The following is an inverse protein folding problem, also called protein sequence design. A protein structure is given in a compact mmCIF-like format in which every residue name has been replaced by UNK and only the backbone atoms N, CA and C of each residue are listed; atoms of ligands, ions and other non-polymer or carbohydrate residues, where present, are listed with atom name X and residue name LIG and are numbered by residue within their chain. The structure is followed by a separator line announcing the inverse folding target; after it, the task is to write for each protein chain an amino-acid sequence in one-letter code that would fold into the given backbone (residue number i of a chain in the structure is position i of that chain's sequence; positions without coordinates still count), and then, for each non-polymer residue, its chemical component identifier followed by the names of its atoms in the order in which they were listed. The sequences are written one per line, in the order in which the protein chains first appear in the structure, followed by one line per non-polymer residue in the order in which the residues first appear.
data_IF_393968541947
#
_entry.id   IF_393968541947
#
_cell.length_a   1.000
_cell.length_b   1.000
_cell.length_c   1.000
_cell.angle_alpha   90.00
_cell.angle_beta   90.00
_cell.angle_gamma   90.00
#
_symmetry.space_group_name_H-M   'P 1'
#
loop_
_entity.id
_entity.type
_entity.pdbx_description
1 polymer ?
#
# COMPACT_ATOMS: atom_id res chain seq x y z
N UNK A 1 24.02 8.49 5.17
CA UNK A 1 22.42 8.05 4.34
C UNK A 1 22.75 7.12 3.49
N UNK A 2 24.10 6.58 2.36
CA UNK A 2 24.06 5.38 1.95
C UNK A 2 24.01 4.32 2.49
N UNK A 3 24.07 4.15 3.81
CA UNK A 3 23.94 2.64 4.90
C UNK A 3 22.25 2.72 4.54
N UNK A 4 21.84 3.54 5.24
CA UNK A 4 20.48 3.15 5.69
C UNK A 4 19.50 3.10 4.13
N UNK A 5 19.72 3.82 3.25
CA UNK A 5 19.07 3.27 1.36
C UNK A 5 19.54 1.83 1.89
N UNK A 6 20.61 1.16 2.01
CA UNK A 6 21.07 -0.12 1.35
C UNK A 6 20.41 -0.82 2.42
N UNK A 7 20.36 -0.66 3.23
CA UNK A 7 19.62 -1.64 4.30
C UNK A 7 18.23 -1.93 4.04
N UNK A 8 17.34 -0.48 3.64
CA UNK A 8 16.07 -0.67 2.83
C UNK A 8 16.14 -0.88 1.96
N UNK A 9 16.94 -0.95 0.45
CA UNK A 9 17.35 -1.55 -0.44
C UNK A 9 17.28 -2.93 -0.79
N UNK A 10 17.79 -3.51 0.51
CA UNK A 10 17.88 -5.18 0.82
C UNK A 10 16.68 -5.76 1.18
N UNK A 11 16.30 -5.01 2.46
CA UNK A 11 15.38 -5.52 2.95
C UNK A 11 13.73 -5.62 1.79
N UNK A 12 13.63 -4.38 1.20
CA UNK A 12 12.64 -4.48 -0.04
C UNK A 12 13.48 -5.45 -0.88
N UNK A 13 14.00 -6.34 -1.69
CA UNK A 13 15.31 -6.84 -2.40
C UNK A 13 14.29 -8.41 -2.20
N UNK A 14 14.41 -8.72 -0.21
CA UNK A 14 14.26 -10.04 0.52
C UNK A 14 12.31 -10.43 0.49
N UNK A 15 11.61 -9.22 0.29
CA UNK A 15 10.46 -9.18 0.34
C UNK A 15 9.68 -9.56 -0.83
N UNK A 16 10.49 -9.08 -2.22
CA UNK A 16 10.27 -8.86 -3.53
C UNK A 16 10.68 -10.36 -4.21
N UNK A 17 11.70 -11.15 -3.56
CA UNK A 17 11.95 -12.17 -4.28
C UNK A 17 10.95 -13.28 -3.14
N UNK A 18 10.82 -12.93 -2.02
CA UNK A 18 9.78 -14.34 -1.56
C UNK A 18 8.91 -14.84 -2.40
N UNK A 19 9.32 -16.43 -2.48
CA UNK A 19 7.63 -17.28 -3.22
C UNK A 19 6.69 -16.53 -2.83
N UNK A 20 6.25 -16.01 -4.06
CA UNK A 20 4.45 -15.41 -4.45
C UNK A 20 3.79 -15.73 -3.54
N UNK A 21 3.76 -15.58 -2.04
CA UNK A 21 2.93 -16.11 -1.08
C UNK A 21 2.47 -14.74 -0.55
N UNK A 22 2.87 -13.96 -0.72
CA UNK A 22 2.45 -12.23 -0.21
C UNK A 22 1.59 -11.62 -1.13
N UNK A 23 0.81 -11.86 -1.81
CA UNK A 23 -0.32 -11.16 -2.83
C UNK A 23 -1.23 -10.82 -2.14
N UNK A 24 -1.62 -12.76 -1.37
CA UNK A 24 -2.98 -12.77 -0.57
C UNK A 24 -2.95 -11.62 1.14
N UNK A 25 -1.55 -11.60 1.09
CA UNK A 25 -1.17 -10.82 2.46
C UNK A 25 -0.57 -9.51 2.03
N UNK A 26 -0.61 -8.84 1.39
CA UNK A 26 0.00 -7.79 0.92
C UNK A 26 -1.07 -6.80 1.45
N UNK A 27 -2.73 -6.81 0.96
CA UNK A 27 -3.38 -6.07 1.44
C UNK A 27 -3.42 -6.00 3.09
N UNK A 28 -2.79 -6.92 4.00
CA UNK A 28 -2.93 -6.72 5.42
C UNK A 28 -1.66 -5.94 5.81
N UNK A 29 -0.38 -6.18 4.88
CA UNK A 29 0.55 -5.59 5.25
C UNK A 29 0.10 -3.79 5.09
N UNK A 30 -0.17 -3.80 3.86
CA UNK A 30 -0.57 -2.11 3.50
C UNK A 30 -1.70 -1.52 4.56
N UNK A 31 -2.55 -2.41 5.55
CA UNK A 31 -3.41 -1.81 5.93
C UNK A 31 -2.49 -1.56 7.61
N UNK A 32 -1.60 -2.34 8.20
CA UNK A 32 -0.79 -1.86 9.08
C UNK A 32 0.49 -1.20 8.64
N UNK A 33 0.84 -0.93 7.68
CA UNK A 33 1.99 0.09 7.18
C UNK A 33 1.00 1.40 7.54
N UNK A 34 -0.30 1.42 6.86
CA UNK A 34 -1.30 2.55 7.13
C UNK A 34 -1.26 2.92 7.96
N UNK A 35 -1.77 2.41 9.01
CA UNK A 35 -1.46 2.44 10.71
C UNK A 35 -0.45 2.71 11.31
N UNK A 36 0.50 2.05 10.78
CA UNK A 36 1.89 2.92 11.65
C UNK A 36 1.95 4.04 11.18
N UNK A 37 2.15 4.47 9.90
CA UNK A 37 2.46 5.54 9.21
C UNK A 37 1.09 7.17 9.84
N UNK A 38 0.21 6.54 10.00
CA UNK A 38 -0.69 7.41 10.71
C UNK A 38 -0.71 7.91 12.17
N UNK A 39 -0.29 6.87 12.95
CA UNK A 39 0.41 6.66 13.99
C UNK A 39 1.74 7.57 14.33
N UNK A 40 2.52 7.39 13.23
CA UNK A 40 3.88 8.18 13.41
C UNK A 40 3.21 10.14 13.05
N UNK A 41 2.74 9.85 12.01
CA UNK A 41 2.53 11.27 11.42
C UNK A 41 1.68 11.93 12.57
N UNK A 42 0.21 11.42 13.37
CA UNK A 42 -0.35 12.08 14.46
C UNK A 42 0.91 12.61 15.56
N UNK A 43 1.82 11.04 15.68
CA UNK A 43 2.94 11.45 17.15
C UNK A 43 4.23 12.63 16.56
N UNK A 44 4.20 13.27 15.33
CA UNK A 44 5.47 13.99 14.98
C UNK A 44 4.02 15.14 14.70
N UNK A 45 3.59 15.70 13.99
CA UNK A 45 2.65 16.39 14.20
C UNK A 45 1.98 17.23 15.88
N UNK A 46 1.63 16.21 16.57
CA UNK A 46 1.98 16.77 18.06
C UNK A 46 2.99 17.72 18.11
N UNK A 47 4.19 17.43 17.88
CA UNK A 47 5.67 18.18 18.00
C UNK A 47 5.81 19.47 16.96
N UNK A 48 5.16 19.78 15.67
CA UNK A 48 5.31 20.42 14.48
C UNK A 48 3.47 20.71 14.31
N UNK A 49 2.77 21.01 15.08
CA UNK A 49 1.53 21.95 14.71
C UNK A 49 1.46 23.24 14.38
N UNK A 50 1.57 22.97 12.90
CA UNK A 50 0.57 23.75 11.91
C UNK A 50 1.15 23.75 10.10
N UNK A 51 -0.33 23.23 9.79
CA UNK A 51 -0.42 23.36 8.52
C UNK A 51 -0.48 22.64 7.16
N UNK A 52 -1.52 21.56 7.06
CA UNK A 52 -1.70 21.16 5.66
C UNK A 52 -2.87 20.43 6.18
N UNK A 53 -4.79 20.41 5.81
CA UNK A 53 -5.54 19.87 5.75
C UNK A 53 -5.60 19.85 4.70
N UNK A 54 -6.19 17.78 4.58
CA UNK A 54 -6.52 17.08 3.29
C UNK A 54 -5.91 16.42 2.82
N UNK A 55 -5.35 15.09 2.34
CA UNK A 55 -5.78 14.17 1.60
C UNK A 55 -5.93 12.59 1.90
N UNK A 56 -7.22 12.44 1.85
CA UNK A 56 -7.64 10.78 1.62
C UNK A 56 -8.05 10.97 0.50
N UNK A 57 -7.28 10.45 0.06
CA UNK A 57 -8.74 8.84 -1.10
C UNK A 57 -7.92 7.61 -1.57
N UNK A 58 -8.26 6.57 -0.79
CA UNK A 58 -7.33 5.14 -1.66
C UNK A 58 -8.82 4.32 -1.03
N UNK A 59 -9.87 4.40 -1.10
CA UNK A 59 -10.70 2.82 -1.98
C UNK A 59 -10.71 3.06 -2.93
N UNK A 60 -9.54 1.94 -3.12
CA UNK A 60 -9.93 1.43 -4.49
C UNK A 60 -9.65 -0.10 -4.59
N UNK A 61 -10.59 -0.73 -4.23
CA UNK A 61 -10.28 -2.54 -4.47
C UNK A 61 -11.30 -3.32 -4.99
N UNK A 62 -11.51 -3.74 -6.17
CA UNK A 62 -11.74 -4.44 -6.87
C UNK A 62 -12.52 -4.89 -7.65
N UNK A 63 -12.01 -4.76 -9.17
CA UNK A 63 -12.33 -5.48 -10.28
C UNK A 63 -12.61 -7.01 -10.37
N UNK A 64 -13.81 -7.25 -10.71
CA UNK A 64 -14.10 -8.77 -11.03
C UNK A 64 -14.76 -8.83 -12.43
N UNK A 65 -13.74 -9.16 -13.83
CA UNK A 65 -14.62 -9.42 -15.15
C UNK A 65 -14.92 -11.01 -15.27
N UNK A 66 -15.64 -10.97 -16.28
CA UNK A 66 -15.61 -12.55 -17.31
C UNK A 66 -17.03 -12.57 -17.19
N UNK A 67 -17.54 -12.58 -18.16
CA UNK A 67 -18.47 -13.39 -19.82
C UNK A 67 -18.64 -12.72 -20.23
N UNK A 68 -18.54 -12.60 -21.84
CA UNK A 68 -18.91 -13.16 -22.76
C UNK A 68 -20.10 -14.13 -22.75
N UNK A 69 -21.09 -13.51 -23.89
CA UNK A 69 -21.04 -14.50 -24.86
C UNK A 69 -22.16 -13.36 -25.81
N UNK A 70 -22.01 -13.10 -27.35
CA UNK A 70 -21.92 -11.95 -27.93
C UNK A 70 -23.60 -13.65 -28.62
N UNK A 71 -24.73 -12.87 -28.59
CA UNK A 71 -25.55 -13.50 -29.67
C UNK A 71 -26.39 -12.42 -30.44
N UNK A 72 -26.56 -12.31 -31.58
CA UNK A 72 -27.05 -11.66 -32.53
C UNK A 72 -28.49 -12.00 -32.97
N UNK A 73 -28.88 -10.87 -33.62
CA UNK A 73 -30.24 -11.49 -34.05
C UNK A 73 -31.84 -11.75 -33.48
N UNK A 74 -32.68 -10.83 -33.96
CA UNK A 74 -34.04 -11.76 -34.33
C UNK A 74 -34.26 -10.09 -34.57
#
# INVERSE_FOLDING_TARGET
MKIIIQKISRALQVVLMAPIKLPGKALNIIKYIALGLGVVETVMDDKDKKGAEESSPLEEGSSQKEKEVQDEVE
#
